data_IF_735300675957
#
_entry.id   IF_735300675957
#
_cell.length_a   1.000
_cell.length_b   1.000
_cell.length_c   1.000
_cell.angle_alpha   90.00
_cell.angle_beta   90.00
_cell.angle_gamma   90.00
#
_symmetry.space_group_name_H-M   'P 1'
#
loop_
_entity.id
_entity.type
_entity.pdbx_description
1 polymer ?
#
# COMPACT_ATOMS: atom_id res chain seq x y z
N UNK A 1 16.44 13.10 15.21
CA UNK A 1 15.78 13.19 16.28
C UNK A 1 15.04 11.76 16.33
N UNK A 2 14.72 11.73 17.92
CA UNK A 2 13.97 10.13 18.69
C UNK A 2 12.77 10.50 18.42
N UNK A 3 11.88 9.61 17.52
CA UNK A 3 10.34 9.74 17.25
C UNK A 3 10.19 8.87 18.94
N UNK A 4 8.74 9.44 18.79
CA UNK A 4 8.04 8.23 19.98
C UNK A 4 7.37 7.54 18.91
N UNK A 5 7.92 5.61 19.77
CA UNK A 5 7.38 4.46 18.69
C UNK A 5 5.72 4.47 18.92
N UNK A 6 4.87 3.70 17.97
CA UNK A 6 3.76 3.55 17.78
C UNK A 6 3.25 3.11 19.13
N UNK A 7 2.01 3.72 19.69
CA UNK A 7 1.57 3.42 21.26
C UNK A 7 0.77 2.03 20.79
N UNK A 8 0.48 1.75 19.62
CA UNK A 8 -0.69 0.83 18.99
C UNK A 8 -0.45 0.64 17.34
N UNK A 9 -1.24 -0.98 17.50
CA UNK A 9 -1.20 -1.31 16.01
C UNK A 9 -2.65 -0.74 15.65
N UNK A 10 -3.16 -1.00 14.33
CA UNK A 10 -4.65 -0.75 14.21
C UNK A 10 -4.94 -1.84 13.10
N UNK A 11 -5.92 -2.22 12.63
CA UNK A 11 -6.51 -2.57 11.45
C UNK A 11 -7.25 -1.76 11.04
N UNK A 12 -6.96 -1.91 8.96
CA UNK A 12 -7.61 -1.18 8.19
C UNK A 12 -9.05 -2.05 7.91
N UNK A 13 -10.02 -2.01 7.53
CA UNK A 13 -10.95 -2.11 7.21
C UNK A 13 -11.39 -1.34 6.21
N UNK A 14 -11.09 -2.12 4.37
CA UNK A 14 -12.02 -1.34 3.66
C UNK A 14 -13.53 -1.77 3.78
N UNK A 15 -14.38 -0.59 3.51
CA UNK A 15 -15.53 -0.05 3.69
C UNK A 15 -16.22 -0.76 2.13
N UNK A 16 -17.64 -0.78 2.53
CA UNK A 16 -18.29 -1.41 1.27
C UNK A 16 -18.89 -0.08 0.45
N UNK A 17 -18.72 0.70 0.93
CA UNK A 17 -19.03 2.37 0.95
C UNK A 17 -18.38 3.61 0.02
N UNK A 18 -18.73 4.62 -0.54
CA UNK A 18 -17.66 5.38 -0.89
C UNK A 18 -17.19 6.32 0.50
N UNK A 19 -16.02 6.86 0.31
CA UNK A 19 -15.64 7.57 1.77
C UNK A 19 -16.31 8.69 1.70
N UNK A 20 -16.21 9.16 3.09
CA UNK A 20 -16.62 10.47 3.89
C UNK A 20 -15.29 10.55 4.60
N UNK A 21 -15.23 11.41 4.03
CA UNK A 21 -13.54 12.20 3.98
C UNK A 21 -13.19 13.39 5.49
N UNK A 22 -14.78 12.93 5.62
CA UNK A 22 -14.87 13.90 7.50
C UNK A 22 -14.65 12.92 8.53
N UNK A 23 -15.12 11.60 8.22
CA UNK A 23 -15.20 10.77 9.34
C UNK A 23 -14.34 9.13 9.49
N UNK A 24 -14.03 8.94 8.12
CA UNK A 24 -13.28 8.25 7.27
C UNK A 24 -11.33 8.23 7.74
N UNK A 25 -10.89 7.33 7.66
CA UNK A 25 -9.24 7.08 7.49
C UNK A 25 -8.94 7.53 6.36
N UNK A 26 -9.36 7.48 5.51
CA UNK A 26 -8.99 7.51 3.73
C UNK A 26 -9.93 7.22 3.10
N UNK A 27 -9.07 6.53 1.87
CA UNK A 27 -10.20 5.80 0.62
C UNK A 27 -9.11 4.70 -0.08
N UNK A 28 -9.48 3.83 -0.23
CA UNK A 28 -8.93 2.68 -1.67
C UNK A 28 -9.67 3.03 -2.59
N UNK A 29 -8.63 3.12 -4.24
CA UNK A 29 -8.95 3.59 -5.44
C UNK A 29 -9.48 5.04 -5.48
N UNK A 30 -9.94 5.13 -6.58
CA UNK A 30 -10.44 6.40 -6.91
C UNK A 30 -9.27 7.66 -7.21
N UNK A 31 -9.19 8.70 -7.21
CA UNK A 31 -7.99 9.77 -7.17
C UNK A 31 -7.60 10.08 -5.68
N UNK A 32 -5.99 10.45 -5.88
CA UNK A 32 -5.38 11.16 -4.64
C UNK A 32 -5.86 12.58 -4.55
N UNK A 33 -5.59 12.98 -3.39
CA UNK A 33 -6.10 14.63 -2.96
C UNK A 33 -4.77 15.69 -3.25
N UNK A 34 -5.30 16.69 -3.77
CA UNK A 34 -4.61 18.02 -3.16
C UNK A 34 -3.13 18.13 -3.92
N UNK A 35 -2.70 17.29 -5.06
CA UNK A 35 -2.10 17.43 -6.11
C UNK A 35 -2.33 18.07 -7.72
N UNK A 36 -1.52 18.77 -7.97
CA UNK A 36 -1.47 19.18 -9.31
C UNK A 36 -1.18 17.68 -10.40
N UNK A 37 -2.41 17.75 -11.09
CA UNK A 37 -1.96 16.49 -12.47
C UNK A 37 -0.68 16.46 -12.99
N UNK A 38 0.19 17.25 -12.82
CA UNK A 38 1.99 17.52 -13.43
C UNK A 38 2.38 17.17 -12.19
N UNK A 39 2.13 17.26 -10.73
CA UNK A 39 2.76 16.65 -9.86
C UNK A 39 2.48 14.86 -9.85
N UNK A 40 1.57 13.95 -10.33
CA UNK A 40 1.39 12.98 -10.57
C UNK A 40 2.49 12.09 -10.78
N UNK A 41 2.71 11.10 -10.02
CA UNK A 41 3.80 9.97 -11.06
C UNK A 41 3.53 8.73 -11.69
N UNK A 42 4.54 9.40 -12.85
CA UNK A 42 4.60 8.78 -13.73
C UNK A 42 5.37 7.47 -13.68
N UNK A 43 5.14 6.25 -14.45
CA UNK A 43 5.13 5.07 -14.52
C UNK A 43 6.68 5.00 -15.53
N UNK A 44 7.78 5.00 -14.95
CA UNK A 44 8.96 5.07 -15.71
C UNK A 44 9.17 3.75 -16.55
N UNK A 45 8.49 2.74 -16.50
CA UNK A 45 8.47 1.40 -17.30
C UNK A 45 7.29 1.88 -18.64
N UNK A 46 6.40 2.32 -18.18
CA UNK A 46 5.39 2.46 -19.37
C UNK A 46 4.92 3.95 -19.82
N UNK A 47 5.29 4.98 -19.16
CA UNK A 47 5.43 6.16 -19.39
C UNK A 47 3.62 6.69 -19.03
N UNK A 48 2.80 6.19 -18.98
CA UNK A 48 1.75 6.33 -18.23
C UNK A 48 1.56 6.86 -16.61
N UNK A 49 0.54 7.34 -16.28
CA UNK A 49 0.58 7.69 -14.68
C UNK A 49 0.21 6.37 -13.83
N UNK A 50 1.11 6.23 -12.93
CA UNK A 50 0.76 5.41 -11.88
C UNK A 50 -0.47 5.09 -11.41
N UNK A 51 -1.12 3.83 -11.12
CA UNK A 51 -2.34 4.08 -10.23
C UNK A 51 -2.60 4.59 -9.14
N UNK A 52 -3.19 5.23 -8.09
CA UNK A 52 -3.44 5.64 -7.40
C UNK A 52 -4.28 4.49 -6.98
N UNK A 53 -3.45 3.62 -5.49
CA UNK A 53 -4.33 2.57 -4.75
C UNK A 53 -5.04 3.38 -3.55
N UNK A 54 -4.17 3.55 -3.22
CA UNK A 54 -5.37 4.24 -1.96
C UNK A 54 -4.79 5.28 -1.24
N UNK A 55 -5.00 6.36 -0.67
CA UNK A 55 -5.07 7.47 0.36
C UNK A 55 -5.03 7.26 2.05
N UNK A 56 -4.10 7.62 2.83
CA UNK A 56 -4.29 6.71 4.09
C UNK A 56 -4.33 7.51 5.01
N UNK A 57 -4.99 8.42 5.96
CA UNK A 57 -4.49 9.64 7.16
C UNK A 57 -4.00 8.91 8.40
N UNK A 58 -2.82 9.10 8.37
CA UNK A 58 -2.10 8.44 9.53
C UNK A 58 -2.35 9.23 10.68
N UNK A 59 -2.83 7.98 12.07
CA UNK A 59 -2.64 8.49 13.45
C UNK A 59 -1.67 9.21 13.36
N UNK A 60 -2.18 9.77 14.61
CA UNK A 60 -0.51 10.61 15.15
C UNK A 60 -0.06 10.06 15.56
N UNK A 61 0.56 8.60 16.37
CA UNK A 61 1.18 8.05 16.51
C UNK A 61 2.09 7.56 15.47
N UNK A 62 2.10 7.42 14.19
CA UNK A 62 2.59 6.89 12.65
C UNK A 62 3.35 8.29 11.83
N UNK A 63 2.96 9.91 12.51
CA UNK A 63 3.56 11.02 11.75
C UNK A 63 4.89 10.70 12.11
N UNK A 64 5.63 10.09 11.33
CA UNK A 64 7.06 10.20 11.36
C UNK A 64 7.97 11.20 10.47
N UNK A 65 7.10 11.57 9.73
CA UNK A 65 7.44 13.23 9.03
C UNK A 65 7.65 14.08 9.34
N UNK A 66 7.40 14.58 10.53
CA UNK A 66 6.59 15.99 11.21
C UNK A 66 4.98 15.82 11.13
N UNK A 67 5.00 16.85 12.31
CA UNK A 67 3.52 16.80 12.39
C UNK A 67 2.22 17.10 11.59
N UNK A 68 3.05 18.16 10.38
CA UNK A 68 2.17 18.70 9.71
C UNK A 68 1.92 17.50 7.80
N UNK A 69 2.75 16.56 8.31
CA UNK A 69 2.71 15.70 7.46
C UNK A 69 1.71 14.37 8.02
N UNK A 70 0.44 14.51 7.93
CA UNK A 70 -0.55 13.84 7.85
C UNK A 70 -1.35 12.61 7.37
N UNK A 71 -0.64 12.49 6.26
CA UNK A 71 -1.70 11.07 5.04
C UNK A 71 -0.16 11.34 4.42
N UNK A 72 -0.43 9.91 3.57
CA UNK A 72 0.11 9.30 2.53
C UNK A 72 -1.04 8.55 1.46
N UNK A 73 -0.21 9.45 0.09
CA UNK A 73 -0.98 8.66 -0.67
C UNK A 73 -0.28 7.66 -1.67
N UNK A 74 -0.44 6.15 -1.81
CA UNK A 74 0.33 5.17 -2.43
C UNK A 74 -0.16 4.85 -4.27
N UNK A 75 0.84 4.22 -4.92
CA UNK A 75 0.34 4.56 -6.34
C UNK A 75 1.50 3.39 -6.77
N UNK A 76 1.17 2.42 -7.28
CA UNK A 76 1.92 1.84 -8.65
C UNK A 76 1.98 1.34 -10.15
N UNK A 77 2.82 0.55 -10.55
CA UNK A 77 2.24 0.50 -12.04
C UNK A 77 0.62 -0.32 -11.87
N UNK A 78 0.06 -0.50 -13.05
CA UNK A 78 -1.78 -0.93 -12.84
C UNK A 78 -0.85 -2.21 -12.96
N UNK A 79 -2.20 -3.65 -12.69
CA UNK A 79 -2.37 -4.58 -12.36
C UNK A 79 -2.17 -5.33 -14.14
N UNK A 80 -2.90 -4.61 -15.00
CA UNK A 80 -2.87 -4.91 -16.39
C UNK A 80 -1.17 -4.80 -17.04
N UNK A 81 -0.05 -3.92 -16.24
CA UNK A 81 0.74 -3.97 -17.12
C UNK A 81 1.54 -4.76 -16.08
N UNK A 82 1.30 -5.64 -15.10
CA UNK A 82 2.80 -5.87 -14.17
C UNK A 82 2.87 -7.65 -14.68
N UNK A 83 3.04 -7.75 -15.71
CA UNK A 83 3.32 -9.70 -16.24
C UNK A 83 4.50 -9.63 -17.01
N UNK A 84 5.13 -10.63 -16.54
CA UNK A 84 6.56 -11.02 -16.57
C UNK A 84 7.55 -10.60 -16.59
N UNK A 85 7.68 -9.14 -15.66
CA UNK A 85 8.52 -8.17 -15.27
C UNK A 85 8.93 -7.21 -16.05
N UNK A 86 9.31 -5.58 -15.29
CA UNK A 86 9.22 -4.77 -16.37
C UNK A 86 10.31 -4.92 -17.43
N UNK A 87 9.71 -4.19 -18.32
CA UNK A 87 10.62 -4.11 -19.54
C UNK A 87 11.49 -2.65 -19.46
N UNK A 88 12.65 -2.79 -19.64
CA UNK A 88 13.70 -1.56 -19.13
C UNK A 88 13.50 -0.95 -20.77
N UNK A 89 13.24 0.38 -20.32
CA UNK A 89 12.79 1.46 -21.21
C UNK A 89 13.58 3.04 -20.75
N UNK A 90 14.53 3.11 -21.19
CA UNK A 90 15.66 3.82 -20.85
C UNK A 90 15.40 5.33 -21.16
N UNK A 91 14.48 5.37 -22.14
CA UNK A 91 14.30 7.24 -22.66
C UNK A 91 13.06 7.35 -22.12
N UNK A 92 12.58 6.16 -21.88
CA UNK A 92 11.02 6.85 -20.85
C UNK A 92 11.65 6.91 -19.47
N UNK A 93 12.05 6.27 -18.97
CA UNK A 93 12.20 6.53 -17.53
C UNK A 93 13.69 7.83 -17.21
N UNK A 94 13.97 8.59 -18.46
CA UNK A 94 15.01 9.72 -18.78
C UNK A 94 13.25 10.36 -18.22
N UNK A 95 12.97 10.69 -19.69
CA UNK A 95 11.66 11.76 -19.64
C UNK A 95 10.97 11.32 -18.51
N UNK A 96 10.51 10.48 -17.32
CA UNK A 96 9.80 10.54 -16.35
C UNK A 96 10.70 11.45 -15.31
N UNK A 97 12.03 10.77 -15.11
CA UNK A 97 12.74 11.60 -14.37
C UNK A 97 12.80 13.03 -14.42
N UNK A 98 13.18 13.52 -15.99
CA UNK A 98 12.89 14.83 -16.14
C UNK A 98 11.72 16.02 -16.00
N UNK A 99 10.39 14.93 -15.22
CA UNK A 99 9.21 15.72 -15.13
C UNK A 99 9.18 16.65 -13.71
N UNK A 100 8.79 17.59 -13.57
CA UNK A 100 8.10 17.59 -12.21
C UNK A 100 7.56 17.12 -11.79
N UNK A 101 8.07 16.66 -10.12
CA UNK A 101 7.51 16.20 -9.65
C UNK A 101 6.73 16.90 -8.02
N UNK A 102 6.39 16.13 -7.56
CA UNK A 102 5.78 16.25 -6.09
C UNK A 102 7.21 16.44 -5.09
N UNK A 103 7.27 17.47 -4.40
CA UNK A 103 8.72 17.55 -3.45
C UNK A 103 8.75 16.84 -2.48
N UNK A 104 7.38 15.82 -1.79
CA UNK A 104 7.42 14.86 -1.13
C UNK A 104 7.41 13.67 -1.65
N UNK A 105 7.92 13.16 -2.83
CA UNK A 105 7.60 11.83 -3.75
C UNK A 105 8.88 10.72 -3.24
N UNK A 106 8.57 10.03 -2.96
CA UNK A 106 9.41 8.75 -2.50
C UNK A 106 8.99 7.81 -3.74
N UNK A 107 10.43 7.31 -4.36
CA UNK A 107 10.12 6.17 -5.41
C UNK A 107 10.29 5.08 -4.87
N UNK A 108 9.93 3.59 -5.08
CA UNK A 108 10.87 2.96 -4.50
C UNK A 108 10.30 1.37 -5.81
N UNK A 109 11.49 0.43 -5.89
CA UNK A 109 11.25 -0.46 -6.97
C UNK A 109 11.42 -1.64 -6.49
N UNK A 110 10.78 -2.53 -6.75
CA UNK A 110 10.69 -4.12 -6.67
C UNK A 110 11.82 -5.19 -6.95
N UNK A 111 11.71 -6.00 -7.49
CA UNK A 111 12.93 -7.31 -7.71
C UNK A 111 12.22 -7.41 -8.90
N UNK A 112 11.34 -6.86 -9.25
CA UNK A 112 11.02 -7.03 -11.06
C UNK A 112 10.86 -5.70 -11.69
N UNK A 113 12.09 -4.95 -10.96
CA UNK A 113 11.95 -3.71 -11.30
C UNK A 113 10.42 -3.05 -12.03
N UNK A 114 9.46 -3.20 -11.46
CA UNK A 114 8.16 -2.37 -11.24
C UNK A 114 8.28 -1.02 -10.34
N UNK A 115 7.85 -0.03 -10.33
CA UNK A 115 8.05 1.27 -10.10
C UNK A 115 6.48 1.62 -8.89
N UNK A 116 6.63 1.95 -7.64
CA UNK A 116 5.63 1.99 -6.70
C UNK A 116 6.59 3.36 -6.70
N UNK A 117 4.95 4.67 -5.92
CA UNK A 117 5.38 5.88 -5.60
C UNK A 117 4.43 5.81 -4.28
N UNK A 118 5.36 6.94 -3.25
CA UNK A 118 4.72 7.51 -2.01
C UNK A 118 4.50 8.80 -2.12
N UNK A 119 3.34 9.30 -1.70
CA UNK A 119 3.25 10.89 -1.72
C UNK A 119 2.83 11.29 -0.52
N UNK A 120 3.50 11.91 0.28
CA UNK A 120 3.22 12.69 2.42
C UNK A 120 2.70 14.08 1.38
N UNK A 121 1.37 13.59 2.61
CA UNK A 121 0.48 14.53 2.13
C UNK A 121 0.20 15.56 3.85
N UNK A 122 0.65 16.84 3.18
CA UNK A 122 -0.01 17.64 4.33
C UNK A 122 -1.03 17.67 4.67
N UNK A 123 -1.57 18.15 5.62
CA UNK A 123 -2.89 18.31 6.00
C UNK A 123 -3.84 19.27 4.92
N UNK A 124 -3.17 20.23 4.48
CA UNK A 124 -4.17 21.21 3.30
C UNK A 124 -4.17 20.42 1.71
N UNK A 125 -3.20 19.55 1.49
CA UNK A 125 -3.22 18.60 0.32
C UNK A 125 -4.08 17.46 0.57
N UNK A 126 -4.10 16.87 1.95
CA UNK A 126 -5.44 15.96 2.09
C UNK A 126 -6.61 16.38 2.44
N UNK A 127 -6.65 17.62 2.17
CA UNK A 127 -8.18 18.36 2.35
C UNK A 127 -8.86 18.69 0.95
N UNK A 128 -7.60 18.71 -0.01
CA UNK A 128 -7.45 19.09 -1.27
C UNK A 128 -8.55 18.76 -2.24
N UNK A 129 -8.50 19.27 -3.51
CA UNK A 129 -9.65 19.04 -4.41
C UNK A 129 -8.79 17.60 -4.82
N UNK A 130 -9.61 16.51 -5.50
CA UNK A 130 -8.92 15.60 -6.30
C UNK A 130 -8.76 16.01 -7.36
N UNK A 131 -7.02 14.80 -7.70
CA UNK A 131 -6.36 15.58 -8.97
C UNK A 131 -6.97 14.58 -10.09
N UNK A 132 -7.38 14.95 -11.23
CA UNK A 132 -7.07 14.18 -12.58
C UNK A 132 -5.69 13.70 -13.08
N UNK A 133 -5.55 12.36 -13.42
CA UNK A 133 -4.48 12.09 -13.93
C UNK A 133 -3.82 12.80 -14.99
N UNK A 134 -2.68 12.94 -15.96
CA UNK A 134 -2.03 13.39 -16.58
C UNK A 134 -2.02 12.78 -17.14
N UNK A 135 -1.66 12.95 -18.90
CA UNK A 135 -1.93 12.53 -19.92
C UNK A 135 -0.45 11.94 -19.91
N UNK A 136 -0.22 10.29 -20.76
CA UNK A 136 0.66 9.77 -20.84
C UNK A 136 1.83 10.33 -21.36
N UNK A 137 3.16 9.88 -21.51
CA UNK A 137 4.08 10.63 -22.26
C UNK A 137 4.04 10.52 -23.45
N UNK A 138 4.59 11.23 -24.34
CA UNK A 138 4.50 10.81 -25.89
C UNK A 138 5.14 10.03 -26.18
N UNK A 139 6.04 9.76 -25.34
CA UNK A 139 7.15 8.26 -25.73
C UNK A 139 6.37 7.18 -25.34
N UNK A 140 5.12 6.86 -24.19
CA UNK A 140 4.21 5.74 -24.19
C UNK A 140 3.83 4.83 -25.16
N UNK A 141 4.53 3.55 -25.64
CA UNK A 141 3.94 2.50 -26.42
C UNK A 141 3.40 1.32 -25.86
N UNK A 142 3.29 1.49 -24.71
CA UNK A 142 2.10 0.41 -24.09
C UNK A 142 0.74 0.21 -24.16
N UNK A 143 -0.21 -0.39 -24.63
CA UNK A 143 -1.30 -0.56 -24.45
C UNK A 143 -1.98 0.46 -23.07
N UNK A 144 -2.90 1.19 -23.49
CA UNK A 144 -3.60 2.38 -22.36
C UNK A 144 -4.22 1.32 -21.22
N UNK A 145 -3.72 1.30 -19.97
CA UNK A 145 -3.91 0.96 -19.47
C UNK A 145 -5.67 1.17 -18.80
N UNK A 146 -6.53 -0.07 -18.53
CA UNK A 146 -7.99 -0.42 -17.93
C UNK A 146 -8.33 0.92 -17.18
N UNK A 147 -7.94 1.07 -15.95
CA UNK A 147 -8.21 2.17 -15.40
C UNK A 147 -8.02 3.56 -15.64
N UNK A 148 -7.60 3.90 -16.47
CA UNK A 148 -7.89 4.97 -16.90
C UNK A 148 -9.41 5.33 -17.68
N UNK A 149 -10.20 4.59 -17.76
CA UNK A 149 -11.45 4.41 -18.83
C UNK A 149 -12.53 3.80 -17.83
N UNK A 150 -12.61 3.43 -16.92
CA UNK A 150 -13.06 2.29 -16.09
C UNK A 150 -13.07 3.29 -14.66
N UNK A 151 -11.88 3.68 -14.19
CA UNK A 151 -11.51 3.67 -12.81
C UNK A 151 -10.51 2.60 -11.94
N UNK A 152 -9.73 2.88 -11.72
CA UNK A 152 -9.25 1.66 -10.49
C UNK A 152 -9.86 0.85 -9.58
N UNK A 153 -11.21 0.66 -9.26
CA UNK A 153 -12.05 0.11 -8.14
C UNK A 153 -12.64 -1.14 -9.23
N UNK A 154 -13.03 -0.67 -10.63
CA UNK A 154 -13.53 -1.51 -11.99
C UNK A 154 -12.57 -2.03 -12.41
N UNK A 155 -11.62 -1.70 -12.86
CA UNK A 155 -10.87 -2.55 -13.59
C UNK A 155 -10.24 -3.31 -12.60
N UNK A 156 -9.71 -3.36 -11.55
CA UNK A 156 -9.59 -4.47 -10.36
C UNK A 156 -10.26 -5.47 -10.71
N UNK A 157 -11.46 -5.04 -10.00
CA UNK A 157 -12.69 -6.13 -9.73
C UNK A 157 -12.87 -6.57 -11.03
N UNK A 158 -12.92 -6.48 -12.38
CA UNK A 158 -12.61 -7.23 -13.73
C UNK A 158 -11.91 -7.70 -13.86
N UNK A 159 -10.70 -7.45 -13.39
CA UNK A 159 -9.53 -9.02 -13.64
C UNK A 159 -9.14 -9.85 -12.64
N UNK A 160 -9.60 -9.18 -10.96
CA UNK A 160 -9.49 -10.06 -9.42
C UNK A 160 -9.58 -11.83 -9.98
N UNK A 161 -9.39 -12.02 -9.00
CA UNK A 161 -9.93 -13.70 -8.88
C UNK A 161 -10.88 -13.87 -7.84
N UNK A 162 -11.63 -14.57 -7.85
CA UNK A 162 -13.11 -14.53 -7.34
C UNK A 162 -13.07 -14.50 -5.31
N UNK A 163 -11.93 -14.65 -4.76
CA UNK A 163 -11.58 -14.39 -3.62
C UNK A 163 -11.67 -12.70 -3.21
N UNK A 164 -10.71 -12.07 -4.24
CA UNK A 164 -10.61 -11.04 -4.21
C UNK A 164 -12.19 -9.94 -4.52
N UNK A 165 -12.95 -10.54 -5.75
CA UNK A 165 -13.97 -9.97 -5.52
C UNK A 165 -14.93 -9.63 -4.53
N UNK A 166 -14.67 -11.29 -3.67
CA UNK A 166 -15.90 -11.07 -2.28
C UNK A 166 -15.32 -10.04 -1.60
N UNK A 167 -14.12 -9.15 -2.03
CA UNK A 167 -14.14 -7.92 -1.00
C UNK A 167 -14.51 -7.05 -1.07
N UNK A 168 -15.68 -7.15 -2.18
CA UNK A 168 -16.67 -5.92 -2.95
C UNK A 168 -18.24 -6.28 -2.19
N UNK A 169 -18.96 -5.52 -1.92
CA UNK A 169 -20.25 -5.40 -1.64
C UNK A 169 -20.99 -6.04 -3.07
N UNK A 170 -20.49 -5.55 -4.30
CA UNK A 170 -20.34 -5.67 -5.59
C UNK A 170 -19.97 -5.20 -6.94
N UNK A 171 -20.18 -5.19 -7.91
CA UNK A 171 -19.58 -4.98 -8.91
C UNK A 171 -19.46 -3.35 -8.81
N UNK A 172 -18.28 -2.78 -8.67
CA UNK A 172 -17.87 -0.98 -8.71
C UNK A 172 -18.44 -0.24 -10.02
N UNK A 173 -18.91 0.59 -9.91
CA UNK A 173 -18.83 1.76 -10.67
C UNK A 173 -17.91 1.82 -11.47
N UNK A 174 -17.90 2.01 -13.03
CA UNK A 174 -17.06 2.43 -14.07
C UNK A 174 -16.99 3.78 -13.86
N UNK A 175 -16.01 4.40 -12.69
CA UNK A 175 -15.74 5.76 -12.48
C UNK A 175 -14.58 5.93 -12.20
N UNK A 176 -13.53 6.76 -12.31
CA UNK A 176 -12.69 7.42 -11.85
C UNK A 176 -12.42 7.63 -10.25
N UNK A 177 -13.36 8.30 -9.80
CA UNK A 177 -13.75 9.09 -8.46
C UNK A 177 -14.30 7.49 -7.31
N UNK A 178 -14.79 6.91 -8.59
CA UNK A 178 -15.16 5.66 -7.34
C UNK A 178 -14.21 5.18 -6.21
N UNK A 179 -14.74 5.40 -4.98
CA UNK A 179 -13.81 4.99 -4.03
C UNK A 179 -14.39 3.95 -2.97
N UNK A 180 -13.72 3.31 -2.28
CA UNK A 180 -14.14 3.01 -1.00
C UNK A 180 -13.73 2.79 0.45
N UNK A 181 -14.58 3.66 1.37
CA UNK A 181 -14.20 4.08 2.41
C UNK A 181 -12.78 3.33 3.25
N UNK A 182 -11.63 3.96 4.08
CA UNK A 182 -10.89 2.95 4.84
C UNK A 182 -11.33 3.49 6.45
N UNK A 183 -12.15 2.63 7.09
CA UNK A 183 -12.15 2.16 8.52
C UNK A 183 -10.89 1.84 9.30
N UNK A 184 -10.64 2.68 10.40
CA UNK A 184 -8.91 2.40 11.20
C UNK A 184 -10.09 1.71 12.99
N UNK A 185 -9.29 0.76 13.20
CA UNK A 185 -9.64 0.37 14.55
C UNK A 185 -8.26 -0.21 15.25
N UNK A 186 -8.32 0.15 16.28
CA UNK A 186 -7.00 -0.31 17.21
C UNK A 186 -7.11 -1.56 17.71
N UNK A 187 -5.90 -2.46 17.12
CA UNK A 187 -5.58 -3.99 17.93
C UNK A 187 -5.57 -3.94 19.34
N UNK A 188 -6.56 -4.39 19.75
CA UNK A 188 -6.43 -4.98 21.28
C UNK A 188 -5.37 -6.08 21.31
N UNK A 189 -4.21 -5.97 22.16
CA UNK A 189 -3.39 -6.43 22.82
C UNK A 189 -2.35 -7.42 21.85
N UNK A 190 -2.16 -6.62 20.57
CA UNK A 190 -0.59 -7.06 19.87
C UNK A 190 0.58 -6.57 20.60
N UNK A 191 1.32 -7.88 20.66
CA UNK A 191 2.61 -7.37 21.44
C UNK A 191 3.68 -7.23 20.81
N UNK A 192 3.28 -6.80 19.54
CA UNK A 192 4.41 -6.10 18.22
C UNK A 192 3.72 -4.52 18.11
N UNK A 193 3.18 -3.93 18.85
CA UNK A 193 3.14 -2.79 18.50
C UNK A 193 4.23 -1.89 19.04
N UNK A 194 5.05 -0.81 17.95
CA UNK A 194 5.97 -0.46 18.50
C UNK A 194 7.28 -0.86 18.31
N UNK A 195 7.13 -2.42 17.64
CA UNK A 195 8.49 -3.00 17.50
C UNK A 195 8.88 -3.01 15.96
N UNK A 196 9.58 -3.13 15.65
CA UNK A 196 10.07 -3.26 14.01
C UNK A 196 10.08 -4.84 13.86
N UNK A 197 9.37 -5.35 12.75
CA UNK A 197 9.22 -7.13 12.22
C UNK A 197 10.82 -7.61 12.01
N UNK A 198 10.17 -8.84 12.87
CA UNK A 198 11.56 -9.50 12.60
C UNK A 198 11.02 -11.08 11.98
N UNK A 199 12.00 -11.49 11.13
CA UNK A 199 11.73 -12.84 10.63
C UNK A 199 12.18 -13.94 11.53
N UNK A 200 11.19 -14.84 12.15
CA UNK A 200 12.06 -15.84 13.21
C UNK A 200 13.32 -16.78 12.64
N UNK A 201 13.27 -16.89 11.29
CA UNK A 201 14.23 -17.49 11.07
C UNK A 201 15.81 -16.61 10.49
N UNK A 202 15.84 -15.33 10.63
CA UNK A 202 16.54 -14.74 10.43
C UNK A 202 17.15 -14.15 12.06
N UNK A 203 17.89 -14.12 12.55
CA UNK A 203 18.05 -13.46 14.26
C UNK A 203 19.61 -12.24 13.95
N UNK A 204 18.43 -11.44 14.48
CA UNK A 204 18.92 -10.14 14.99
C UNK A 204 20.18 -10.08 15.85
N UNK A 205 21.16 -9.20 15.76
CA UNK A 205 21.47 -9.08 17.12
C UNK A 205 21.83 -7.35 17.74
N UNK A 206 21.31 -7.00 18.80
CA UNK A 206 20.34 -7.83 20.02
C UNK A 206 19.21 -8.29 19.25
N UNK A 207 18.98 -9.56 20.05
CA UNK A 207 17.49 -10.13 19.41
C UNK A 207 16.47 -9.17 19.75
N UNK A 208 15.53 -8.90 18.95
CA UNK A 208 13.90 -8.60 19.12
C UNK A 208 13.27 -9.17 20.00
N UNK A 209 12.25 -9.06 20.65
CA UNK A 209 10.93 -8.95 21.09
C UNK A 209 10.02 -9.35 20.34
N UNK A 210 10.35 -8.98 18.96
CA UNK A 210 9.22 -8.97 18.27
C UNK A 210 8.80 -10.46 18.16
N UNK A 211 7.11 -11.43 18.10
CA UNK A 211 6.68 -12.02 18.28
C UNK A 211 6.23 -12.20 17.15
N UNK A 212 6.08 -13.98 16.37
CA UNK A 212 5.56 -14.28 15.10
C UNK A 212 3.85 -14.22 15.72
N UNK A 213 3.13 -13.99 14.40
CA UNK A 213 1.75 -14.77 15.13
C UNK A 213 1.31 -16.04 15.04
N UNK A 214 1.94 -17.11 14.92
CA UNK A 214 2.10 -18.21 14.46
C UNK A 214 3.27 -19.06 15.87
N UNK A 215 2.58 -20.14 15.85
CA UNK A 215 3.93 -21.28 16.70
C UNK A 215 3.56 -22.68 16.33
N UNK A 216 5.07 -23.39 16.59
CA UNK A 216 4.47 -25.15 16.37
C UNK A 216 4.54 -25.92 17.75
N UNK A 217 3.50 -26.59 17.99
CA UNK A 217 3.65 -27.31 18.97
C UNK A 217 4.67 -28.43 18.43
N UNK A 218 5.57 -28.23 19.04
CA UNK A 218 7.03 -29.70 18.28
C UNK A 218 7.60 -29.38 17.31
N UNK A 219 7.59 -30.41 16.21
CA UNK A 219 8.32 -30.00 15.03
C UNK A 219 7.86 -29.11 14.27
N UNK A 220 8.26 -28.27 13.52
CA UNK A 220 7.82 -27.49 11.68
C UNK A 220 6.73 -28.49 10.75
N UNK A 221 5.48 -28.34 11.25
CA UNK A 221 4.65 -29.09 10.28
C UNK A 221 3.59 -28.41 10.43
N UNK A 222 2.89 -28.45 9.09
CA UNK A 222 0.88 -28.27 9.22
C UNK A 222 0.35 -28.68 10.50
N UNK A 223 0.57 -30.07 10.88
CA UNK A 223 -0.14 -30.36 11.62
C UNK A 223 0.12 -30.04 12.95
N UNK A 224 1.33 -29.24 13.40
CA UNK A 224 1.46 -28.66 14.82
C UNK A 224 1.70 -27.18 14.92
N UNK A 225 1.48 -26.85 13.20
CA UNK A 225 1.27 -25.01 13.03
C UNK A 225 -0.11 -24.79 14.03
N UNK A 226 0.23 -23.25 14.99
CA UNK A 226 -1.21 -23.34 15.86
C UNK A 226 -1.11 -21.47 15.45
N UNK A 227 -2.14 -20.88 15.86
CA UNK A 227 -2.15 -18.92 15.79
C UNK A 227 -2.29 -19.05 17.33
N UNK A 228 -1.33 -17.87 17.70
CA UNK A 228 -1.68 -17.18 19.28
C UNK A 228 -2.87 -16.90 19.65
N UNK A 229 -3.95 -16.89 20.56
CA UNK A 229 -4.96 -16.25 20.29
C UNK A 229 -5.06 -14.77 20.41
N UNK A 230 -4.37 -14.38 20.91
CA UNK A 230 -4.11 -12.47 20.50
C UNK A 230 -3.87 -12.27 19.14
N UNK A 231 -3.41 -13.00 17.98
CA UNK A 231 -3.51 -13.02 16.72
C UNK A 231 -4.85 -13.26 15.85
N UNK A 232 -6.11 -13.74 16.59
CA UNK A 232 -6.85 -14.19 16.05
C UNK A 232 -7.67 -13.38 14.95
N UNK A 233 -7.77 -12.03 15.87
CA UNK A 233 -8.60 -11.21 14.92
C UNK A 233 -8.13 -10.04 14.71
N UNK A 234 -6.94 -10.39 14.36
CA UNK A 234 -6.27 -9.36 13.77
C UNK A 234 -6.45 -9.68 12.19
N UNK A 235 -6.85 -8.41 11.46
CA UNK A 235 -7.44 -8.00 10.02
C UNK A 235 -5.89 -8.34 9.46
N UNK A 236 -5.76 -8.61 7.95
CA UNK A 236 -4.80 -8.22 6.63
C UNK A 236 -4.33 -7.38 6.62
N UNK A 237 -4.89 -6.07 6.71
CA UNK A 237 -4.68 -4.83 6.09
C UNK A 237 -4.36 -4.24 7.63
N UNK A 238 -3.63 -3.57 7.81
CA UNK A 238 -3.09 -2.76 9.28
C UNK A 238 -2.36 -1.91 9.12
N UNK A 239 -1.72 -1.46 10.28
CA UNK A 239 -1.33 -0.38 10.81
C UNK A 239 -0.49 -0.61 11.97
N UNK A 240 1.39 -1.05 11.74
CA UNK A 240 2.32 -1.50 12.38
C UNK A 240 1.49 -2.89 13.10
N UNK A 241 2.20 -3.07 14.02
CA UNK A 241 2.47 -4.45 14.97
C UNK A 241 2.53 -5.70 14.38
N UNK A 242 2.17 -6.73 14.47
CA UNK A 242 2.35 -8.05 13.88
C UNK A 242 1.97 -8.31 12.55
N UNK A 243 2.99 -8.38 11.70
CA UNK A 243 2.94 -8.36 9.82
C UNK A 243 2.55 -10.23 9.53
N UNK A 244 1.91 -10.19 8.99
CA UNK A 244 1.33 -11.82 8.23
C UNK A 244 1.69 -11.60 6.74
N UNK A 245 3.01 -11.45 6.26
CA UNK A 245 3.43 -11.84 5.05
C UNK A 245 3.50 -13.23 4.38
N UNK A 246 2.80 -12.87 2.86
CA UNK A 246 2.47 -14.00 2.25
C UNK A 246 4.11 -15.27 2.52
N UNK A 247 5.17 -14.80 2.20
CA UNK A 247 6.40 -15.45 2.33
C UNK A 247 7.71 -14.81 3.59
N UNK A 248 8.77 -14.26 3.40
CA UNK A 248 9.76 -14.12 4.27
C UNK A 248 9.30 -12.86 5.29
N UNK A 249 9.20 -12.46 6.33
CA UNK A 249 9.03 -11.01 7.01
C UNK A 249 10.25 -10.27 6.73
N UNK A 250 9.85 -8.97 5.71
CA UNK A 250 10.82 -8.02 5.36
C UNK A 250 11.67 -6.98 6.04
N UNK A 251 12.80 -6.67 6.23
CA UNK A 251 13.08 -5.45 7.25
C UNK A 251 12.55 -4.40 7.42
N UNK A 252 11.80 -3.86 8.23
CA UNK A 252 11.25 -3.16 8.17
C UNK A 252 11.21 -2.50 9.21
N UNK A 253 10.87 -0.63 10.15
CA UNK A 253 10.81 -0.17 11.09
C UNK A 253 9.20 -0.56 12.07
N UNK A 254 9.00 0.41 12.61
CA UNK A 254 7.74 -0.26 13.40
C UNK A 254 6.75 0.93 12.63
N UNK A 255 6.90 1.41 11.90
CA UNK A 255 5.83 2.59 10.76
C UNK A 255 5.77 2.14 9.68
N UNK A 256 4.94 0.82 9.51
CA UNK A 256 4.51 0.35 8.21
C UNK A 256 2.88 0.48 7.97
N UNK A 257 2.68 -0.14 7.08
CA UNK A 257 1.74 -0.98 6.38
C UNK A 257 1.66 -1.94 5.65
N UNK A 258 0.61 -2.85 6.03
CA UNK A 258 0.60 -4.20 5.70
C UNK A 258 -0.78 -4.01 4.78
N UNK A 259 -0.78 -4.52 3.60
CA UNK A 259 -1.78 -4.32 2.86
C UNK A 259 -2.02 -5.70 1.43
N UNK A 260 -3.39 -6.24 1.62
CA UNK A 260 -3.31 -7.35 0.09
C UNK A 260 -3.81 -6.17 -1.04
N UNK A 261 -3.45 -7.44 -2.18
CA UNK A 261 -3.83 -6.98 -2.92
C UNK A 261 -5.54 -5.93 -3.69
N UNK A 262 -6.51 -6.57 -2.87
CA UNK A 262 -8.03 -5.87 -2.73
C UNK A 262 -7.42 -4.49 -2.41
N UNK A 263 -6.50 -3.97 -1.65
CA UNK A 263 -6.40 -3.03 -0.80
C UNK A 263 -5.80 -1.65 -1.87
N UNK A 264 -6.00 -1.88 -3.19
CA UNK A 264 -5.56 -0.77 -3.85
C UNK A 264 -5.63 -1.05 -5.45
N UNK A 265 -5.72 -2.55 -5.38
CA UNK A 265 -6.08 -2.92 -6.98
C UNK A 265 -4.94 -3.28 -7.53
N UNK A 266 -3.82 -4.09 -6.88
CA UNK A 266 -2.36 -4.51 -7.10
C UNK A 266 -2.40 -6.16 -7.74
N UNK A 267 -1.82 -6.27 -8.62
CA UNK A 267 -0.89 -7.59 -8.86
C UNK A 267 0.48 -8.19 -8.17
N UNK A 268 0.51 -8.68 -6.52
CA UNK A 268 1.78 -9.24 -6.13
C UNK A 268 0.85 -10.86 -6.10
N UNK A 269 0.98 -11.42 -7.05
CA UNK A 269 0.40 -12.77 -7.59
C UNK A 269 -0.37 -13.47 -6.37
N UNK A 270 -1.00 -13.02 -5.83
CA UNK A 270 -2.47 -13.26 -4.90
C UNK A 270 -1.59 -13.74 -3.34
N UNK A 271 -0.75 -12.79 -3.53
CA UNK A 271 -0.22 -12.15 -2.05
C UNK A 271 -0.40 -10.88 -1.13
N UNK A 272 0.68 -10.12 -0.77
CA UNK A 272 0.32 -9.11 0.10
C UNK A 272 1.71 -8.59 -0.15
N UNK A 273 1.76 -7.00 0.44
CA UNK A 273 2.89 -5.96 0.28
C UNK A 273 2.95 -5.52 1.69
N UNK A 274 4.32 -4.75 1.72
CA UNK A 274 4.33 -3.98 2.87
C UNK A 274 5.27 -2.94 2.63
N UNK A 275 4.62 -1.21 3.36
CA UNK A 275 5.16 0.22 2.98
C UNK A 275 5.63 0.52 3.99
N UNK A 276 6.93 0.62 4.33
CA UNK A 276 7.91 1.32 5.69
C UNK A 276 7.63 2.50 5.33
N UNK A 277 6.85 3.74 5.91
CA UNK A 277 6.52 5.00 6.07
C UNK A 277 7.53 5.87 6.59
N UNK A 278 8.49 5.52 7.54
CA UNK A 278 9.47 5.98 8.51
C UNK A 278 10.68 5.75 6.94
N UNK A 279 11.11 4.96 6.15
CA UNK A 279 11.87 4.24 5.58
C UNK A 279 11.48 4.07 4.07
N UNK A 280 10.58 4.64 3.77
CA UNK A 280 10.01 4.42 2.23
C UNK A 280 10.41 3.47 1.60
N UNK A 281 10.74 2.32 2.66
CA UNK A 281 11.02 0.96 1.74
C UNK A 281 9.85 -0.29 1.44
N UNK A 282 9.47 -0.52 0.24
CA UNK A 282 8.72 -1.28 -0.02
C UNK A 282 9.05 -2.60 -0.68
N UNK A 283 8.74 -3.73 0.03
CA UNK A 283 8.18 -5.48 -0.50
C UNK A 283 7.48 -5.83 -0.76
N UNK A 284 6.99 -6.90 -1.08
CA UNK A 284 5.53 -7.65 -1.48
C UNK A 284 6.36 -9.26 -1.49
N UNK A 285 5.43 -10.25 -1.58
CA UNK A 285 5.85 -11.35 -1.98
C UNK A 285 4.00 -11.86 -2.34
N UNK A 286 4.87 -13.03 -3.08
CA UNK A 286 3.65 -13.90 -3.95
C UNK A 286 3.09 -14.91 -2.93
N UNK A 287 1.76 -15.27 -3.17
CA UNK A 287 0.81 -16.54 -2.63
C UNK A 287 0.81 -17.64 -2.94
#
# INVERSE_FOLDING_TARGET
MAFALPSRAYDLQMLDRPTDRARDQGWVFGLPPGIASEQWPLDPVTGYPLMHGFTLLLPEDYRVHGKDIVALSFFATPADHTDGGAIDAPEIREAVTAQPSHPRLSRMTDILDYEYAALLLTKSEYEGALATPPAPLALATADRPRWLDVGGASAFYGAAPPFAQKMFAGPPRADLTETLGIALRPRATDPNAGKPPQDPHFPRNPPSDYQPYYYFVGAPSPENYRLHEWAKDHAHNHLGGTMRPCQAVPEMSPFYIEFEEYFGGYNFGTGNAQLDFKEMKFDWACG
#
